data_IF_966326978268
#
_entry.id   IF_966326978268
#
_cell.length_a   1.000
_cell.length_b   1.000
_cell.length_c   1.000
_cell.angle_alpha   90.00
_cell.angle_beta   90.00
_cell.angle_gamma   90.00
#
_symmetry.space_group_name_H-M   'P 1'
#
loop_
_entity.id
_entity.type
_entity.pdbx_description
1 polymer ?
#
# COMPACT_ATOMS: atom_id res chain seq x y z
N UNK A 1 14.81 14.00 -21.38
CA UNK A 1 15.63 14.66 -20.00
C UNK A 1 15.73 13.41 -18.58
N UNK A 2 15.21 12.96 -18.40
CA UNK A 2 15.12 12.06 -16.89
C UNK A 2 16.28 10.76 -17.65
N UNK A 3 16.26 9.91 -18.54
CA UNK A 3 17.13 9.27 -18.89
C UNK A 3 18.35 9.40 -18.96
N UNK A 4 18.68 10.76 -20.09
CA UNK A 4 19.83 11.56 -19.72
C UNK A 4 20.15 11.98 -18.90
N UNK A 5 19.46 12.61 -18.06
CA UNK A 5 20.32 12.95 -16.68
C UNK A 5 20.73 11.80 -15.90
N UNK A 6 19.92 10.95 -15.75
CA UNK A 6 20.48 9.56 -15.19
C UNK A 6 21.54 8.81 -15.54
N UNK A 7 21.68 9.14 -17.06
CA UNK A 7 22.84 8.16 -17.29
C UNK A 7 23.88 8.83 -17.14
N UNK A 8 23.57 10.42 -17.08
CA UNK A 8 24.97 11.48 -17.17
C UNK A 8 25.69 11.78 -15.52
N UNK A 9 24.92 10.90 -14.89
CA UNK A 9 25.07 11.30 -13.41
C UNK A 9 25.67 9.72 -12.55
N UNK A 10 25.21 9.14 -13.86
CA UNK A 10 26.24 8.03 -13.09
C UNK A 10 27.72 7.90 -13.52
N UNK A 11 28.43 7.18 -12.42
CA UNK A 11 29.77 7.28 -12.91
C UNK A 11 30.17 6.30 -13.99
N UNK A 12 31.58 6.12 -14.57
CA UNK A 12 31.59 5.79 -15.93
C UNK A 12 31.70 4.41 -15.70
N UNK A 13 32.06 3.37 -14.68
CA UNK A 13 32.12 1.76 -14.09
C UNK A 13 30.32 1.58 -14.45
N UNK A 14 30.01 2.09 -13.73
CA UNK A 14 28.14 2.58 -13.07
C UNK A 14 27.71 2.30 -14.57
N UNK A 15 27.80 3.26 -15.63
CA UNK A 15 27.15 3.49 -16.93
C UNK A 15 27.66 2.13 -18.04
N UNK A 16 28.85 1.42 -17.59
CA UNK A 16 28.60 0.29 -18.36
C UNK A 16 28.28 -0.66 -18.23
N UNK A 17 27.33 -1.03 -16.80
CA UNK A 17 26.57 -1.89 -16.16
C UNK A 17 25.42 -1.95 -17.10
N UNK A 18 25.34 -0.22 -17.38
CA UNK A 18 23.98 -0.51 -17.87
C UNK A 18 23.46 -1.02 -19.28
N UNK A 19 23.31 -1.97 -19.89
CA UNK A 19 22.82 -2.39 -21.10
C UNK A 19 21.93 -2.02 -21.77
N UNK A 20 20.36 -1.22 -21.06
CA UNK A 20 19.83 -1.13 -21.87
C UNK A 20 18.66 0.06 -21.18
N UNK A 21 17.71 0.94 -21.47
CA UNK A 21 16.64 1.42 -20.84
C UNK A 21 15.23 1.22 -21.87
N UNK A 22 14.26 1.39 -20.39
CA UNK A 22 13.08 0.68 -20.73
C UNK A 22 12.34 2.12 -20.38
N UNK A 23 11.09 2.62 -21.20
CA UNK A 23 10.65 3.45 -21.33
C UNK A 23 9.34 3.25 -20.32
N UNK A 24 8.74 3.02 -18.85
CA UNK A 24 7.73 2.52 -18.59
C UNK A 24 6.43 3.57 -18.28
N UNK A 25 5.40 2.67 -18.16
CA UNK A 25 4.37 3.62 -17.97
C UNK A 25 3.80 5.02 -18.58
N UNK A 26 4.19 4.74 -20.37
CA UNK A 26 4.02 5.46 -21.22
C UNK A 26 2.51 5.66 -21.70
N UNK A 27 2.47 6.86 -21.38
CA UNK A 27 0.82 7.38 -21.90
C UNK A 27 0.91 8.32 -23.44
N UNK A 28 0.41 7.75 -24.18
CA UNK A 28 0.24 7.98 -25.68
C UNK A 28 0.03 7.59 -27.00
N UNK A 29 0.28 8.11 -27.65
CA UNK A 29 0.86 7.76 -29.02
C UNK A 29 2.41 7.24 -29.20
N UNK A 30 2.98 5.74 -29.77
CA UNK A 30 4.29 5.47 -29.66
C UNK A 30 4.93 6.08 -30.86
N UNK A 31 4.32 6.21 -31.86
CA UNK A 31 4.38 7.06 -33.20
C UNK A 31 4.73 8.35 -32.71
N UNK A 32 4.66 9.36 -31.67
CA UNK A 32 5.21 10.52 -31.52
C UNK A 32 6.25 10.72 -30.59
N UNK A 33 6.38 9.31 -30.22
CA UNK A 33 7.42 9.05 -29.34
C UNK A 33 8.48 8.63 -29.83
N UNK A 34 8.66 7.96 -30.84
CA UNK A 34 9.77 7.17 -31.71
C UNK A 34 10.78 8.36 -32.26
N UNK A 35 10.40 9.13 -32.64
CA UNK A 35 11.57 10.58 -32.85
C UNK A 35 12.51 10.73 -31.64
N UNK A 36 11.72 10.94 -30.55
CA UNK A 36 12.18 11.26 -29.35
C UNK A 36 13.50 9.94 -28.55
N UNK A 37 13.09 8.63 -29.48
CA UNK A 37 13.88 7.70 -29.06
C UNK A 37 14.99 7.34 -29.76
N UNK A 38 14.74 8.42 -31.17
CA UNK A 38 15.93 8.19 -32.24
C UNK A 38 16.77 9.46 -32.00
N UNK A 39 16.29 10.22 -31.13
CA UNK A 39 17.32 11.55 -30.86
C UNK A 39 18.22 10.72 -29.65
N UNK A 40 17.52 10.00 -28.57
CA UNK A 40 18.26 9.81 -27.67
C UNK A 40 20.09 8.99 -27.70
N UNK A 41 19.91 8.46 -28.88
CA UNK A 41 21.20 7.39 -29.33
C UNK A 41 22.21 8.94 -29.07
N UNK A 42 21.68 9.89 -29.84
CA UNK A 42 22.51 11.39 -29.59
C UNK A 42 23.31 11.48 -28.03
N UNK A 43 22.69 10.99 -27.33
CA UNK A 43 22.86 11.46 -26.11
C UNK A 43 23.67 10.56 -24.85
N UNK A 44 23.52 9.56 -25.30
CA UNK A 44 24.00 7.75 -24.81
C UNK A 44 23.58 6.76 -25.52
N UNK A 45 25.00 6.19 -25.61
CA UNK A 45 25.41 4.98 -26.59
C UNK A 45 23.95 3.29 -26.05
N UNK A 46 23.81 3.80 -24.49
CA UNK A 46 22.86 2.65 -24.26
C UNK A 46 21.64 2.79 -25.32
N UNK A 47 20.74 0.88 -25.45
CA UNK A 47 19.88 1.48 -26.25
C UNK A 47 18.73 1.43 -25.71
N UNK A 48 17.72 2.68 -26.27
CA UNK A 48 16.05 2.32 -25.74
C UNK A 48 15.18 0.42 -26.24
N UNK A 49 15.36 -0.33 -25.00
CA UNK A 49 15.06 -1.48 -25.51
C UNK A 49 13.88 -2.24 -25.40
N UNK A 50 12.71 -1.31 -25.25
CA UNK A 50 11.53 -1.63 -25.01
C UNK A 50 10.54 0.02 -24.27
N UNK A 51 9.18 -0.30 -24.85
CA UNK A 51 8.61 0.87 -24.24
C UNK A 51 7.27 0.37 -23.83
N UNK A 52 6.81 0.38 -23.01
CA UNK A 52 5.93 -0.33 -21.99
C UNK A 52 4.59 0.89 -21.75
N UNK A 53 3.41 0.84 -22.72
CA UNK A 53 2.46 1.23 -22.73
C UNK A 53 1.54 1.43 -20.69
N UNK A 54 0.88 2.32 -20.69
CA UNK A 54 0.36 2.57 -19.47
C UNK A 54 -0.52 1.51 -19.07
N UNK A 55 -1.09 0.65 -18.52
CA UNK A 55 -2.07 -0.40 -18.57
C UNK A 55 -2.52 -0.22 -17.25
N UNK A 56 -3.75 -0.83 -16.96
CA UNK A 56 -4.19 -0.69 -15.56
C UNK A 56 -4.53 -2.18 -15.87
N UNK A 57 -3.06 -2.72 -14.65
CA UNK A 57 -2.96 -3.97 -13.72
C UNK A 57 -3.33 -3.78 -12.50
N UNK A 58 -3.89 -5.02 -12.40
CA UNK A 58 -4.17 -5.05 -10.81
C UNK A 58 -2.97 -5.91 -10.44
N UNK A 59 -1.79 -5.21 -10.36
CA UNK A 59 -0.56 -5.94 -9.62
C UNK A 59 -0.91 -5.38 -8.23
N UNK A 60 -0.56 -5.87 -6.86
CA UNK A 60 -0.85 -5.82 -5.12
C UNK A 60 0.71 -4.73 -5.17
N UNK A 61 0.48 -3.52 -4.90
CA UNK A 61 0.92 -2.46 -5.13
C UNK A 61 2.03 -2.98 -3.80
N UNK A 62 2.91 -3.02 -3.89
CA UNK A 62 4.18 -3.20 -2.53
C UNK A 62 4.26 -2.07 -2.25
N UNK A 63 4.27 -0.64 -2.64
CA UNK A 63 4.73 0.55 -1.89
C UNK A 63 3.70 1.85 -1.97
N UNK A 64 2.67 1.56 -2.72
CA UNK A 64 1.47 3.09 -3.08
C UNK A 64 -0.06 2.04 -2.55
N UNK A 65 0.26 3.10 -0.88
CA UNK A 65 -0.72 3.64 0.21
C UNK A 65 -1.91 4.28 -0.37
N UNK A 66 -1.47 4.92 -0.99
CA UNK A 66 -2.56 6.90 -1.57
C UNK A 66 -3.52 6.44 -1.67
N UNK A 67 -3.83 5.84 -3.19
CA UNK A 67 -4.96 5.88 -4.39
C UNK A 67 -6.16 4.57 -3.32
N UNK A 68 -5.68 3.85 -2.86
CA UNK A 68 -6.26 2.41 -2.65
C UNK A 68 -7.11 2.90 -1.16
N UNK A 69 -6.73 3.48 -0.30
CA UNK A 69 -7.33 3.91 0.83
C UNK A 69 -8.42 4.72 0.93
N UNK A 70 -8.61 5.46 -0.03
CA UNK A 70 -9.62 6.40 -0.20
C UNK A 70 -10.62 6.38 -1.15
N UNK A 71 -10.96 5.02 -1.65
CA UNK A 71 -11.88 4.30 -2.60
C UNK A 71 -13.42 4.59 -1.59
N UNK A 72 -14.14 5.03 -1.56
CA UNK A 72 -15.52 4.92 -1.13
C UNK A 72 -16.13 3.72 -1.86
N UNK A 73 -16.00 2.32 -1.69
CA UNK A 73 -16.93 1.47 -2.24
C UNK A 73 -18.36 1.65 -1.88
N UNK A 74 -19.03 1.30 -2.99
CA UNK A 74 -20.73 1.33 -2.43
C UNK A 74 -20.77 0.19 -1.45
N UNK A 75 -22.01 0.35 -1.02
CA UNK A 75 -22.31 -0.43 0.58
C UNK A 75 -22.39 -1.99 0.09
N UNK A 76 -21.92 -2.86 0.62
CA UNK A 76 -21.50 -4.18 0.50
C UNK A 76 -22.80 -5.09 1.69
N UNK A 77 -23.11 -6.04 1.79
CA UNK A 77 -23.96 -6.55 2.77
C UNK A 77 -23.21 -6.67 4.16
N UNK A 78 -21.63 -6.88 4.03
CA UNK A 78 -21.17 -7.03 5.07
C UNK A 78 -19.81 -5.91 5.02
N UNK A 79 -19.67 -5.15 6.29
CA UNK A 79 -18.43 -3.92 6.35
C UNK A 79 -17.89 -4.33 7.43
N UNK A 80 -16.61 -4.12 6.37
CA UNK A 80 -15.44 -4.58 7.27
C UNK A 80 -14.24 -3.51 7.69
N UNK A 81 -14.05 -3.24 8.58
CA UNK A 81 -12.88 -2.28 9.20
C UNK A 81 -11.83 -2.54 9.37
N UNK A 82 -10.63 -2.00 8.38
CA UNK A 82 -9.08 -2.53 9.02
C UNK A 82 -8.97 -1.29 9.65
N UNK A 83 -8.43 -1.53 11.09
CA UNK A 83 -7.72 -0.47 11.69
C UNK A 83 -6.04 0.24 10.89
N UNK A 84 -6.13 1.17 10.35
CA UNK A 84 -4.85 1.63 9.77
C UNK A 84 -4.12 2.25 11.10
N UNK A 85 -3.25 1.21 11.25
CA UNK A 85 -2.37 1.67 12.06
C UNK A 85 -0.73 2.28 11.88
N UNK A 86 -0.03 3.01 12.38
CA UNK A 86 0.75 4.42 11.61
C UNK A 86 1.93 3.08 11.01
N UNK A 87 2.09 2.13 11.22
CA UNK A 87 3.28 0.96 10.81
C UNK A 87 3.03 -0.50 9.83
N UNK A 88 1.25 -0.39 9.40
CA UNK A 88 0.72 -1.19 9.19
C UNK A 88 1.52 -1.62 7.85
N UNK A 89 1.64 -3.19 8.26
CA UNK A 89 2.67 -4.04 6.88
C UNK A 89 1.41 -4.84 6.40
N UNK A 90 1.72 -5.09 5.48
CA UNK A 90 1.20 -6.59 4.49
C UNK A 90 -0.84 -6.20 4.40
N UNK A 91 -0.33 -4.67 3.28
CA UNK A 91 -1.75 -4.46 3.07
C UNK A 91 -2.25 -5.57 2.10
N UNK A 92 -1.57 -6.51 1.30
CA UNK A 92 -1.88 -6.94 0.35
C UNK A 92 -3.00 -7.93 0.70
N UNK A 93 -2.68 -8.43 2.76
CA UNK A 93 -3.63 -9.74 3.25
C UNK A 93 -4.96 -8.97 2.80
N UNK A 94 -5.71 -8.51 2.86
CA UNK A 94 -6.67 -7.41 2.71
C UNK A 94 -7.21 -7.80 1.49
N UNK A 95 -6.35 -7.70 -0.11
CA UNK A 95 -6.87 -7.63 -1.11
C UNK A 95 -7.73 -8.89 -1.62
N UNK A 96 -7.98 -10.12 -1.02
CA UNK A 96 -8.83 -11.00 -1.31
C UNK A 96 -10.46 -10.52 -0.74
N UNK A 97 -10.42 -10.11 0.62
CA UNK A 97 -11.86 -9.57 0.92
C UNK A 97 -12.20 -8.46 -0.32
N UNK A 98 -11.28 -7.40 -0.02
CA UNK A 98 -11.42 -6.05 -1.07
C UNK A 98 -12.39 -6.73 -2.42
N UNK A 99 -12.18 -7.48 -3.05
CA UNK A 99 -12.39 -7.99 -4.38
C UNK A 99 -13.41 -9.35 -3.86
N UNK A 100 -14.24 -9.37 -2.82
CA UNK A 100 -15.51 -10.12 -2.61
C UNK A 100 -16.61 -9.40 -2.85
N UNK A 101 -17.30 -9.94 -4.03
CA UNK A 101 -18.79 -9.35 -3.95
C UNK A 101 -19.36 -9.39 -2.82
N UNK A 102 -20.34 -8.20 -2.44
CA UNK A 102 -20.58 -7.66 -1.06
C UNK A 102 -20.50 -7.52 -0.12
N UNK A 103 -18.72 -7.47 -0.64
CA UNK A 103 -18.16 -7.00 0.99
C UNK A 103 -17.89 -5.72 0.58
N UNK A 104 -17.75 -4.81 1.58
CA UNK A 104 -17.12 -3.18 1.81
C UNK A 104 -16.20 -3.32 2.95
N UNK A 105 -14.76 -2.97 2.36
CA UNK A 105 -14.00 -2.86 3.12
C UNK A 105 -13.44 -1.98 3.10
N UNK A 106 -12.83 -1.18 4.24
CA UNK A 106 -12.76 0.78 4.60
C UNK A 106 -11.30 0.18 5.52
N UNK A 107 -10.41 1.46 5.51
CA UNK A 107 -9.77 1.69 6.51
C UNK A 107 -9.83 2.82 7.37
N UNK A 108 -9.29 2.66 8.32
CA UNK A 108 -10.16 3.19 9.72
C UNK A 108 -8.99 3.76 10.45
N UNK A 109 -8.89 5.68 10.74
CA UNK A 109 -7.91 6.25 11.43
C UNK A 109 -7.90 6.79 12.61
N UNK A 110 -9.36 6.88 12.55
CA UNK A 110 -10.65 7.92 13.92
C UNK A 110 -11.18 7.21 13.78
N UNK A 111 -11.90 7.28 15.04
CA UNK A 111 -13.02 7.08 15.88
C UNK A 111 -13.99 7.24 15.13
N UNK A 112 -14.66 8.38 14.66
CA UNK A 112 -15.75 9.16 14.06
C UNK A 112 -15.82 8.07 12.66
N UNK A 113 -14.54 7.57 11.71
CA UNK A 113 -15.35 6.40 10.75
C UNK A 113 -15.51 5.16 11.09
N UNK A 114 -15.26 4.50 12.47
CA UNK A 114 -15.35 3.36 12.68
C UNK A 114 -16.44 2.79 12.68
N UNK A 115 -17.72 3.46 12.63
CA UNK A 115 -19.08 3.69 12.84
C UNK A 115 -19.37 1.92 13.67
N UNK A 116 -20.29 1.34 12.85
CA UNK A 116 -20.57 -0.13 13.27
C UNK A 116 -20.55 -1.02 12.20
N UNK A 117 -19.50 -1.85 12.13
CA UNK A 117 -18.80 -2.34 11.07
C UNK A 117 -19.00 -4.41 11.46
N UNK A 118 -19.64 -4.87 10.74
CA UNK A 118 -19.97 -6.16 11.11
C UNK A 118 -18.32 -7.08 11.28
N UNK A 119 -17.25 -6.69 10.90
CA UNK A 119 -16.01 -7.16 11.15
C UNK A 119 -14.74 -6.33 11.41
N UNK A 120 -13.94 -6.11 12.79
CA UNK A 120 -13.01 -5.09 12.43
C UNK A 120 -11.64 -6.13 12.69
N UNK A 121 -11.14 -5.77 11.80
CA UNK A 121 -9.43 -6.60 11.85
C UNK A 121 -8.51 -5.34 11.92
N UNK A 122 -7.36 -6.03 13.10
CA UNK A 122 -6.16 -5.44 13.60
C UNK A 122 -4.91 -5.57 12.79
N UNK A 123 -4.70 -4.75 11.42
CA UNK A 123 -3.61 -5.82 11.05
C UNK A 123 -2.17 -6.04 11.38
N UNK A 124 -1.40 -6.69 11.11
CA UNK A 124 -0.17 -6.67 10.79
C UNK A 124 0.84 -5.27 11.44
N UNK A 125 1.90 -5.12 12.19
CA UNK A 125 2.67 -3.97 12.06
C UNK A 125 4.03 -4.37 11.95
N UNK A 126 5.20 -3.19 11.80
CA UNK A 126 5.80 -3.22 12.36
C UNK A 126 6.57 -2.67 13.68
N UNK A 127 5.76 -2.48 14.31
CA UNK A 127 5.81 -1.88 15.70
C UNK A 127 4.28 -2.17 16.77
N UNK A 128 3.83 -3.21 17.23
CA UNK A 128 3.11 -3.91 17.63
C UNK A 128 2.89 -2.72 19.13
N UNK A 129 4.18 -2.43 19.91
CA UNK A 129 3.95 -1.70 21.17
C UNK A 129 3.38 -0.05 20.75
N UNK A 130 4.13 0.30 19.38
CA UNK A 130 4.37 1.60 19.36
C UNK A 130 2.97 1.53 18.58
N UNK A 131 2.49 1.26 18.21
CA UNK A 131 0.88 1.37 17.09
C UNK A 131 -0.29 1.00 18.52
N UNK A 132 0.03 -0.27 18.82
CA UNK A 132 -1.07 -0.47 20.52
C UNK A 132 -1.22 1.06 21.23
N UNK A 133 0.10 1.41 21.10
CA UNK A 133 0.20 3.20 21.97
C UNK A 133 -0.87 3.91 21.61
N UNK A 134 -0.43 3.82 20.26
CA UNK A 134 -1.53 4.58 19.31
C UNK A 134 -2.91 4.98 19.48
N UNK A 135 -3.45 3.48 19.41
CA UNK A 135 -4.28 2.98 19.25
C UNK A 135 -5.26 3.54 20.36
N UNK A 136 -4.71 3.62 22.14
CA UNK A 136 -4.96 4.12 23.14
C UNK A 136 -5.51 5.33 22.97
N UNK A 137 -4.15 5.89 22.73
CA UNK A 137 -4.25 7.61 23.00
C UNK A 137 -4.78 8.26 21.37
N UNK A 138 -5.45 7.82 20.34
CA UNK A 138 -6.67 7.68 19.64
C UNK A 138 -8.08 7.57 20.10
N UNK A 139 -7.92 7.25 21.33
CA UNK A 139 -9.17 6.26 21.47
C UNK A 139 -10.03 5.58 20.27
N UNK A 140 -9.06 4.77 19.70
CA UNK A 140 -10.09 3.52 18.72
C UNK A 140 -9.61 2.64 19.37
N UNK A 141 -9.06 1.85 20.56
CA UNK A 141 -8.60 0.93 21.39
C UNK A 141 -9.60 1.15 22.29
N UNK A 142 -10.73 1.80 22.92
CA UNK A 142 -11.74 1.86 23.60
C UNK A 142 -12.79 1.53 23.07
N UNK A 143 -13.02 2.21 21.57
CA UNK A 143 -14.58 2.21 20.53
C UNK A 143 -14.08 0.60 19.97
N UNK A 144 -13.23 -0.14 19.79
CA UNK A 144 -12.78 -1.51 19.42
C UNK A 144 -13.47 -2.47 20.87
N UNK A 145 -13.01 -2.24 21.74
CA UNK A 145 -13.65 -2.91 23.11
C UNK A 145 -15.01 -2.69 23.49
N UNK A 146 -15.92 -1.51 23.18
CA UNK A 146 -16.65 -1.00 23.02
C UNK A 146 -17.73 -2.01 22.04
N UNK A 147 -17.50 -2.31 21.17
CA UNK A 147 -17.86 -2.54 19.57
C UNK A 147 -18.02 -4.08 19.90
N UNK A 148 -16.27 -4.82 20.53
CA UNK A 148 -16.57 -5.99 20.42
C UNK A 148 -17.67 -6.79 21.86
N UNK A 149 -17.68 -5.53 22.86
CA UNK A 149 -18.84 -5.78 23.79
C UNK A 149 -20.08 -5.89 23.57
N UNK A 150 -20.19 -5.01 22.04
CA UNK A 150 -21.80 -5.50 21.79
C UNK A 150 -21.56 -6.35 20.74
N UNK A 151 -20.58 -7.00 20.31
CA UNK A 151 -20.91 -8.81 19.64
C UNK A 151 -20.42 -8.31 18.47
N UNK A 152 -19.40 -7.46 17.57
CA UNK A 152 -18.92 -7.07 16.39
C UNK A 152 -17.79 -7.72 16.58
N UNK A 153 -17.41 -8.86 15.96
CA UNK A 153 -16.07 -9.71 15.78
C UNK A 153 -14.99 -9.15 15.61
N UNK A 154 -14.07 -9.13 16.32
CA UNK A 154 -12.65 -8.62 16.11
C UNK A 154 -11.28 -9.65 16.03
N UNK A 155 -10.91 -9.17 14.83
CA UNK A 155 -9.70 -10.06 14.34
C UNK A 155 -8.12 -9.57 14.09
N UNK A 156 -7.84 -10.15 15.06
CA UNK A 156 -5.79 -9.93 14.93
C UNK A 156 -5.15 -10.94 13.78
N UNK A 157 -4.30 -9.99 13.53
CA UNK A 157 -3.00 -10.75 11.85
C UNK A 157 -2.13 -10.14 12.53
N UNK A 158 -1.05 -11.20 12.67
CA UNK A 158 0.44 -10.59 13.71
C UNK A 158 0.62 -9.71 14.24
N UNK A 159 1.20 -8.71 14.12
CA UNK A 159 1.31 -7.91 15.39
C UNK A 159 -0.52 -7.32 16.17
N UNK A 160 -1.35 -7.05 14.93
CA UNK A 160 -3.02 -7.11 15.34
C UNK A 160 -3.10 -8.62 16.21
N UNK A 161 -2.56 -9.82 16.00
CA UNK A 161 -2.87 -10.72 16.96
C UNK A 161 -2.44 -10.68 18.21
N UNK A 162 -1.18 -10.31 18.20
CA UNK A 162 -0.60 -9.96 19.51
C UNK A 162 -1.43 -8.90 20.31
N UNK A 163 -1.84 -7.52 20.08
CA UNK A 163 -2.42 -6.66 20.27
C UNK A 163 -3.88 -7.47 21.15
N UNK A 164 -4.14 -8.18 20.61
CA UNK A 164 -5.40 -9.00 21.57
C UNK A 164 -5.13 -9.87 22.80
N UNK A 165 -3.63 -10.21 22.90
CA UNK A 165 -3.56 -10.88 24.49
C UNK A 165 -3.70 -9.66 25.64
N UNK A 166 -3.50 -10.22 26.76
CA UNK A 166 -4.13 -9.68 27.76
C UNK A 166 -2.61 -8.78 28.56
N UNK A 167 -1.27 -9.40 27.65
CA UNK A 167 -0.24 -8.39 28.08
C UNK A 167 0.61 -8.50 26.79
N UNK A 168 1.31 -7.21 26.74
CA UNK A 168 2.58 -7.03 25.79
C UNK A 168 3.58 -7.03 26.02
N UNK A 169 4.97 -7.09 25.79
CA UNK A 169 5.95 -7.20 27.02
C UNK A 169 7.09 -7.02 26.33
N UNK A 170 8.04 -6.02 26.47
CA UNK A 170 9.11 -6.49 25.23
C UNK A 170 10.48 -6.67 26.22
N UNK A 171 10.68 -7.21 26.94
CA UNK A 171 11.54 -6.66 28.05
C UNK A 171 13.12 -6.77 27.79
N UNK A 172 13.63 -6.81 26.62
CA UNK A 172 14.91 -5.88 26.07
C UNK A 172 14.86 -4.81 25.32
N UNK A 173 13.83 -4.11 25.42
CA UNK A 173 13.27 -2.49 24.57
C UNK A 173 13.07 -2.28 23.24
#
# INVERSE_FOLDING_TARGET
AQLVGTMMLLEKEEQQMVKGLIINKFRGDKRILDPGIEMLKDYTPVPVVGVVPYMHVDIDDEDSLADRLDKHTEKGLIDIAVIRVPRMSNFTDFNALERMQGVTLRYVEKVQQLGRPDLILLPGTKNTMGDLKWLRMNGLEASVLKLAAEGTLVMGICGGYQMLGLTLEDPDG
#
